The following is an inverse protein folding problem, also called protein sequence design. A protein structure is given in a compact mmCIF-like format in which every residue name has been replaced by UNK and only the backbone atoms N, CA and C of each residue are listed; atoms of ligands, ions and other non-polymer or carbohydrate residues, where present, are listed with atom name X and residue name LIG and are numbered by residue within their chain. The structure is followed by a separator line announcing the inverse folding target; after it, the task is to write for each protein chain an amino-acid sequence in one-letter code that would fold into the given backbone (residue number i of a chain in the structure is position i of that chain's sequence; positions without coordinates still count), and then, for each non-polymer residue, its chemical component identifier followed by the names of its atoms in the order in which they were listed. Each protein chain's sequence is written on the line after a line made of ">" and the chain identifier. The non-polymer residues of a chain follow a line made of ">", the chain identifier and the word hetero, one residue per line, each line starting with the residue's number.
data_IF_026300426017
#
_entry.id   IF_026300426017
#
_cell.length_a   1.000
_cell.length_b   1.000
_cell.length_c   1.000
_cell.angle_alpha   90.00
_cell.angle_beta   90.00
_cell.angle_gamma   90.00
#
_symmetry.space_group_name_H-M   'P 1'
#
loop_
_entity.id
_entity.type
_entity.pdbx_description
1 polymer ?
#
# COMPACT_ATOMS: atom_id res chain seq x y z
N UNK A 1 -2.81 -0.79 20.47
CA UNK A 1 -3.20 -0.70 18.85
C UNK A 1 -2.62 -2.10 18.47
N UNK A 2 -1.23 -2.11 18.55
CA UNK A 2 -0.03 -2.97 17.91
C UNK A 2 -0.93 -4.24 17.56
N UNK A 3 -1.54 -4.89 17.96
CA UNK A 3 -2.12 -6.51 18.02
C UNK A 3 -3.93 -6.42 16.73
N UNK A 4 -4.10 -5.60 16.93
CA UNK A 4 -5.75 -5.20 16.28
C UNK A 4 -5.19 -4.90 14.56
N UNK A 5 -4.06 -3.74 14.76
CA UNK A 5 -3.55 -4.28 13.65
C UNK A 5 -2.87 -5.18 12.61
N UNK A 6 -2.02 -5.89 13.57
CA UNK A 6 -2.13 -7.53 13.10
C UNK A 6 -2.62 -8.62 12.80
N UNK A 7 -3.69 -8.45 13.61
CA UNK A 7 -4.55 -9.48 13.12
C UNK A 7 -5.90 -8.78 11.95
N UNK A 8 -5.83 -7.67 11.55
CA UNK A 8 -6.54 -7.35 11.07
C UNK A 8 -5.69 -6.98 9.35
N UNK A 9 -4.55 -6.76 9.38
CA UNK A 9 -3.87 -7.07 8.33
C UNK A 9 -3.81 -8.61 7.70
N UNK A 10 -3.51 -9.74 9.22
CA UNK A 10 -3.44 -11.15 8.59
C UNK A 10 -4.48 -11.45 8.07
N UNK A 11 -6.09 -11.11 8.47
CA UNK A 11 -7.34 -11.81 8.23
C UNK A 11 -7.74 -10.92 6.64
N UNK A 12 -7.17 -9.88 6.47
CA UNK A 12 -7.66 -9.46 5.35
C UNK A 12 -7.01 -9.50 4.28
N UNK A 13 -5.38 -9.75 4.83
CA UNK A 13 -4.97 -10.48 3.52
C UNK A 13 -5.11 -12.17 2.81
N UNK A 14 -5.98 -13.43 4.14
CA UNK A 14 -6.47 -13.90 4.21
C UNK A 14 -7.34 -14.12 3.30
N UNK A 15 -8.17 -13.33 3.52
CA UNK A 15 -9.40 -13.05 2.73
C UNK A 15 -9.27 -12.38 1.32
N UNK A 16 -8.17 -11.49 0.87
CA UNK A 16 -8.16 -11.21 -0.34
C UNK A 16 -7.67 -12.35 -1.12
N UNK A 17 -6.52 -13.33 -0.12
CA UNK A 17 -5.83 -14.20 -1.32
C UNK A 17 -6.93 -15.47 -1.39
N UNK A 18 -7.77 -15.75 -0.72
CA UNK A 18 -9.07 -16.66 -0.79
C UNK A 18 -9.60 -16.22 -2.00
N UNK A 19 -10.20 -14.62 -1.78
CA UNK A 19 -11.30 -14.56 -3.03
C UNK A 19 -10.33 -13.96 -4.46
N UNK A 20 -9.31 -14.07 -4.35
CA UNK A 20 -8.27 -14.03 -5.85
C UNK A 20 -8.38 -16.05 -6.23
N UNK A 21 -8.23 -16.77 -5.08
CA UNK A 21 -8.54 -18.45 -5.41
C UNK A 21 -9.71 -18.64 -6.08
N UNK A 22 -11.15 -17.86 -5.11
CA UNK A 22 -12.47 -18.63 -5.39
C UNK A 22 -12.90 -17.78 -6.95
N UNK A 23 -12.42 -16.82 -6.87
CA UNK A 23 -13.17 -16.54 -8.47
C UNK A 23 -12.44 -16.72 -9.64
N UNK A 24 -11.81 -17.96 -9.55
CA UNK A 24 -11.16 -18.98 -10.56
C UNK A 24 -12.18 -19.82 -10.87
N UNK A 25 -13.14 -20.27 -9.58
CA UNK A 25 -14.17 -20.98 -9.23
C UNK A 25 -15.41 -20.76 -9.14
N UNK A 26 -15.84 -19.49 -10.06
CA UNK A 26 -17.44 -18.72 -10.16
C UNK A 26 -18.48 -19.98 -9.63
N UNK A 27 -18.26 -21.43 -9.86
CA UNK A 27 -19.68 -21.95 -9.31
C UNK A 27 -19.87 -22.45 -8.25
N UNK A 28 -18.09 -22.09 -7.73
CA UNK A 28 -18.23 -22.36 -5.71
C UNK A 28 -19.20 -21.05 -5.00
N UNK A 29 -19.35 -19.77 -6.08
CA UNK A 29 -19.86 -18.63 -5.26
C UNK A 29 -20.59 -18.14 -4.83
N UNK A 30 -21.71 -19.43 -4.58
CA UNK A 30 -23.08 -18.95 -3.47
C UNK A 30 -24.08 -19.53 -4.99
N UNK A 31 -25.39 -20.18 -4.70
CA UNK A 31 -26.50 -20.37 -5.42
C UNK A 31 -27.80 -19.28 -5.91
N UNK A 32 -27.35 -18.38 -5.41
CA UNK A 32 -28.32 -16.93 -5.52
C UNK A 32 -27.79 -15.89 -5.29
N UNK A 33 -27.04 -15.29 -6.96
CA UNK A 33 -26.31 -14.38 -7.35
C UNK A 33 -26.88 -12.94 -6.62
N UNK A 34 -28.07 -12.32 -6.64
CA UNK A 34 -28.84 -11.76 -6.05
C UNK A 34 -28.47 -10.82 -4.86
N UNK A 35 -28.16 -11.82 -3.66
CA UNK A 35 -27.67 -11.61 -3.23
C UNK A 35 -26.30 -10.18 -2.91
N UNK A 36 -25.84 -10.74 -3.76
CA UNK A 36 -24.11 -10.27 -4.15
C UNK A 36 -24.49 -8.41 -4.35
N UNK A 37 -25.68 -8.70 -5.10
CA UNK A 37 -26.25 -6.74 -5.17
C UNK A 37 -25.45 -5.90 -4.46
N UNK A 38 -26.26 -5.62 -3.28
CA UNK A 38 -25.72 -4.86 -2.05
C UNK A 38 -23.94 -4.49 -2.03
N UNK A 39 -23.89 -5.70 -1.67
CA UNK A 39 -21.97 -6.48 -1.72
C UNK A 39 -21.72 -5.50 -2.56
N UNK A 40 -21.85 -5.60 -4.00
CA UNK A 40 -21.49 -5.19 -5.29
C UNK A 40 -21.58 -3.39 -4.58
N UNK A 41 -22.62 -2.70 -4.90
CA UNK A 41 -22.68 -1.20 -4.46
C UNK A 41 -21.86 -0.36 -3.47
N UNK A 42 -21.96 -1.31 -2.39
CA UNK A 42 -21.00 -0.85 -1.16
C UNK A 42 -20.18 -1.13 -1.40
N UNK A 43 -19.16 -2.24 -2.02
CA UNK A 43 -17.94 -2.17 -1.99
C UNK A 43 -17.20 -1.53 -2.86
N UNK A 44 -17.87 -1.49 -4.37
CA UNK A 44 -17.34 -0.42 -4.98
C UNK A 44 -17.73 0.70 -4.73
N UNK A 45 -18.46 1.98 -3.96
CA UNK A 45 -18.49 3.05 -3.62
C UNK A 45 -17.38 2.89 -2.24
N UNK A 46 -17.84 2.21 -1.36
CA UNK A 46 -16.55 2.69 -0.27
C UNK A 46 -14.94 2.53 -1.40
N UNK A 47 -15.11 1.57 -2.26
CA UNK A 47 -13.28 1.29 -2.60
C UNK A 47 -13.26 2.97 -3.72
N UNK A 48 -13.88 2.97 -4.27
CA UNK A 48 -13.97 4.09 -5.22
C UNK A 48 -13.84 5.74 -4.28
N UNK A 49 -14.51 5.81 -3.52
CA UNK A 49 -14.24 7.08 -2.53
C UNK A 49 -13.31 6.92 -1.87
N UNK A 50 -12.79 6.07 -0.83
CA UNK A 50 -11.89 6.04 -0.46
C UNK A 50 -10.49 6.19 -0.91
N UNK A 51 -10.16 5.06 -2.39
CA UNK A 51 -9.15 5.30 -3.57
C UNK A 51 -8.89 6.56 -4.02
N UNK A 52 -10.10 7.28 -4.41
CA UNK A 52 -10.29 8.79 -5.10
C UNK A 52 -9.52 9.57 -3.66
N UNK A 53 -10.15 9.71 -2.67
CA UNK A 53 -9.73 10.67 -1.15
C UNK A 53 -8.18 10.18 -1.12
N UNK A 54 -7.96 9.19 -1.10
CA UNK A 54 -6.75 8.81 -0.74
C UNK A 54 -5.40 9.06 -1.52
N UNK A 55 -5.89 8.69 -2.82
CA UNK A 55 -4.80 9.13 -4.14
C UNK A 55 -4.97 10.89 -4.19
N UNK A 56 -5.82 11.44 -3.97
CA UNK A 56 -6.30 13.18 -3.78
C UNK A 56 -5.03 13.77 -2.75
N UNK A 57 -5.26 12.89 -1.67
CA UNK A 57 -4.42 13.33 -0.41
C UNK A 57 -3.29 12.68 -0.10
N UNK A 58 -3.07 11.80 -0.72
CA UNK A 58 -1.82 11.23 -0.53
C UNK A 58 -0.43 12.31 -1.69
N UNK A 59 -0.97 12.36 -2.64
CA UNK A 59 -0.44 13.72 -3.77
C UNK A 59 -0.15 14.75 -2.68
N UNK A 60 -1.17 15.14 -1.67
CA UNK A 60 -0.53 16.42 -1.00
C UNK A 60 0.48 15.41 0.11
N UNK A 61 -0.21 14.79 0.55
CA UNK A 61 0.90 13.59 1.76
C UNK A 61 2.04 13.47 1.92
N UNK A 62 1.83 12.26 0.64
CA UNK A 62 3.19 11.35 0.47
C UNK A 62 4.05 11.89 -1.13
N UNK A 63 3.55 12.80 -1.11
CA UNK A 63 4.75 13.38 -2.17
C UNK A 63 5.38 14.74 -1.79
N UNK A 64 4.44 15.12 -0.68
CA UNK A 64 5.05 16.33 0.26
C UNK A 64 6.49 15.26 0.87
N UNK A 65 6.02 14.06 1.17
CA UNK A 65 7.20 13.40 1.64
C UNK A 65 7.97 12.89 0.69
N UNK A 66 7.73 12.36 -0.10
CA UNK A 66 8.84 11.98 -1.40
C UNK A 66 9.78 12.85 -1.75
N UNK A 67 9.38 14.54 -1.49
CA UNK A 67 9.67 15.94 -1.88
C UNK A 67 11.01 15.97 -0.97
N UNK A 68 10.46 16.18 0.66
CA UNK A 68 11.80 16.14 1.51
C UNK A 68 12.37 14.99 1.76
N UNK A 69 12.01 13.79 1.73
CA UNK A 69 13.06 12.52 1.46
C UNK A 69 14.15 12.54 0.39
N UNK A 70 13.78 12.86 -1.19
CA UNK A 70 14.29 13.51 -2.30
C UNK A 70 15.67 13.93 -2.24
N UNK A 71 15.09 15.28 -1.64
CA UNK A 71 16.05 16.64 -1.18
C UNK A 71 16.73 16.11 -0.03
N UNK A 72 17.05 15.02 0.32
CA UNK A 72 17.67 15.33 1.85
C UNK A 72 18.72 14.55 0.79
N UNK A 73 20.40 15.22 0.87
CA UNK A 73 21.28 14.46 0.46
C UNK A 73 21.73 13.20 1.22
N UNK A 74 22.48 12.74 0.96
CA UNK A 74 23.01 11.41 1.47
C UNK A 74 24.20 12.03 2.40
N UNK A 75 24.08 11.62 4.16
CA UNK A 75 25.03 12.33 4.75
C UNK A 75 26.58 11.77 3.89
N UNK A 76 27.28 12.98 4.37
CA UNK A 76 28.79 12.30 3.81
C UNK A 76 29.89 12.01 5.20
N UNK A 77 29.07 12.37 6.28
CA UNK A 77 30.19 12.55 7.49
C UNK A 77 29.13 12.42 8.36
N UNK A 78 29.55 11.96 10.02
CA UNK A 78 28.68 11.49 11.31
C UNK A 78 27.98 12.78 11.99
N UNK A 79 28.57 14.02 11.47
CA UNK A 79 28.06 15.71 11.91
C UNK A 79 26.51 15.57 10.87
N UNK A 80 26.70 15.31 9.79
CA UNK A 80 25.49 15.44 9.03
C UNK A 80 24.61 14.41 9.04
N UNK A 81 24.80 13.16 9.58
CA UNK A 81 23.63 11.75 9.91
C UNK A 81 23.31 12.25 11.20
N UNK A 82 24.29 12.84 12.24
CA UNK A 82 23.20 13.36 13.72
C UNK A 82 22.46 14.31 13.03
N UNK A 83 22.67 15.56 12.34
CA UNK A 83 21.56 16.77 12.15
C UNK A 83 20.23 15.73 11.41
N UNK A 84 20.10 14.98 10.41
CA UNK A 84 19.69 14.44 9.81
C UNK A 84 18.85 13.57 10.72
N UNK A 85 18.96 13.05 11.76
CA UNK A 85 18.40 11.91 12.41
C UNK A 85 17.89 12.84 13.43
N UNK A 86 18.24 13.86 13.78
CA UNK A 86 17.53 14.45 14.92
C UNK A 86 15.74 15.23 13.81
N UNK A 87 16.09 15.72 12.60
CA UNK A 87 15.17 16.16 11.86
C UNK A 87 14.13 14.92 11.79
N UNK A 88 14.63 13.33 11.21
CA UNK A 88 13.90 13.02 11.22
C UNK A 88 12.84 12.10 12.48
N UNK A 89 13.61 12.32 13.50
CA UNK A 89 12.75 12.32 15.07
C UNK A 89 11.79 13.52 15.32
N UNK A 90 11.52 15.14 14.56
CA UNK A 90 11.23 15.43 14.18
C UNK A 90 9.84 15.21 13.66
N UNK A 91 9.44 14.53 12.90
CA UNK A 91 8.92 13.85 11.97
C UNK A 91 8.10 12.60 12.20
N UNK A 92 8.83 12.15 13.29
CA UNK A 92 8.55 10.41 13.56
C UNK A 92 7.01 10.08 13.78
N UNK A 93 6.47 11.22 15.26
CA UNK A 93 5.15 10.74 15.13
C UNK A 93 4.09 10.86 14.07
N UNK A 94 4.38 11.82 13.24
CA UNK A 94 3.05 12.04 12.12
C UNK A 94 3.77 10.57 11.16
N UNK A 95 4.70 9.94 10.68
CA UNK A 95 5.39 8.71 10.08
C UNK A 95 4.25 7.53 10.77
N UNK A 96 4.74 7.16 11.73
CA UNK A 96 4.34 5.99 12.60
C UNK A 96 2.62 5.82 12.56
N UNK A 97 1.88 7.13 12.91
CA UNK A 97 0.36 7.52 12.80
C UNK A 97 -0.19 6.91 11.55
N UNK A 98 0.90 7.92 10.42
CA UNK A 98 0.45 7.65 8.89
C UNK A 98 0.66 6.19 8.45
N UNK A 99 1.56 5.05 8.64
CA UNK A 99 1.92 4.04 8.34
C UNK A 99 0.31 2.60 9.03
N UNK A 100 0.03 3.64 10.29
CA UNK A 100 -1.40 2.80 10.52
C UNK A 100 -2.55 3.29 9.65
N UNK A 101 -2.43 4.27 9.58
CA UNK A 101 -4.04 4.29 8.95
C UNK A 101 -3.26 4.04 7.12
N UNK A 102 -2.47 4.06 6.65
CA UNK A 102 -1.90 2.96 5.66
C UNK A 102 -2.15 1.26 5.37
N UNK A 103 -1.86 0.81 6.57
CA UNK A 103 -2.57 -0.26 6.92
C UNK A 103 -3.73 -0.45 7.41
N UNK A 104 -4.77 0.30 7.90
CA UNK A 104 -5.92 0.55 7.70
C UNK A 104 -6.96 0.45 6.78
N UNK A 105 -6.12 1.60 5.73
CA UNK A 105 -6.67 1.55 4.02
C UNK A 105 -6.78 0.59 3.60
N UNK A 106 -4.84 0.16 2.96
CA UNK A 106 -5.25 -1.07 2.66
C UNK A 106 -5.63 -2.57 3.26
N UNK A 107 -5.23 -2.91 4.42
CA UNK A 107 -6.21 -3.59 4.39
C UNK A 107 -7.63 -3.94 4.42
N UNK A 108 -8.54 -2.77 4.13
CA UNK A 108 -9.71 -2.72 3.86
C UNK A 108 -10.21 -2.96 2.80
N UNK A 109 -9.24 -2.11 1.72
CA UNK A 109 -8.95 -2.49 0.14
C UNK A 109 -8.94 -3.68 -0.21
N UNK A 110 -7.72 -4.40 0.05
CA UNK A 110 -8.08 -5.48 0.20
C UNK A 110 -8.99 -6.25 0.09
N UNK A 111 -9.65 -6.08 1.40
CA UNK A 111 -11.11 -7.00 1.83
C UNK A 111 -12.33 -6.72 0.85
N UNK A 112 -12.47 -5.28 1.14
CA UNK A 112 -13.67 -5.03 -0.57
C UNK A 112 -13.29 -4.90 -1.81
N UNK A 113 -12.15 -4.99 -1.73
CA UNK A 113 -12.20 -5.28 -3.41
C UNK A 113 -11.63 -7.11 -3.58
N UNK A 114 -11.66 -7.64 -2.72
CA UNK A 114 -12.04 -9.08 -2.70
C UNK A 114 -13.65 -9.16 -3.04
N UNK A 115 -14.39 -8.64 -2.26
CA UNK A 115 -16.45 -8.77 -2.25
C UNK A 115 -16.66 -8.22 -3.98
N UNK A 116 -15.66 -6.93 -4.17
CA UNK A 116 -16.22 -6.56 -5.37
C UNK A 116 -15.28 -7.73 -6.44
N UNK A 117 -14.63 -8.07 -6.25
CA UNK A 117 -13.99 -9.42 -7.31
C UNK A 117 -15.05 -10.81 -7.36
N UNK A 118 -15.52 -11.18 -6.38
CA UNK A 118 -16.32 -11.98 -5.92
C UNK A 118 -17.72 -12.02 -7.21
N UNK A 119 -18.07 -10.62 -6.47
CA UNK A 119 -19.37 -10.03 -6.82
C UNK A 119 -19.62 -9.76 -8.15
N UNK A 120 -18.77 -9.14 -8.97
CA UNK A 120 -18.38 -9.28 -10.03
C UNK A 120 -18.36 -10.59 -10.91
N UNK A 121 -17.51 -11.31 -10.63
CA UNK A 121 -17.44 -12.92 -11.24
C UNK A 121 -18.52 -13.09 -11.29
N UNK A 122 -19.72 -13.15 -10.71
CA UNK A 122 -21.03 -14.23 -10.52
C UNK A 122 -21.77 -13.13 -10.93
N UNK A 123 -21.83 -11.96 -10.79
CA UNK A 123 -23.23 -11.20 -11.24
C UNK A 123 -22.66 -10.78 -12.61
N UNK A 124 -21.78 -10.51 -12.97
CA UNK A 124 -21.36 -9.85 -14.23
C UNK A 124 -20.31 -10.78 -15.08
N UNK A 125 -20.70 -12.11 -15.06
CA UNK A 125 -19.64 -13.30 -15.50
C UNK A 125 -19.66 -12.91 -17.36
N UNK A 126 -20.57 -12.34 -18.17
CA UNK A 126 -20.23 -12.31 -18.97
C UNK A 126 -19.59 -10.93 -19.49
N UNK A 127 -19.13 -9.55 -18.69
CA UNK A 127 -18.55 -8.59 -19.11
C UNK A 127 -16.94 -8.84 -18.54
N UNK A 128 -16.42 -9.11 -19.59
CA UNK A 128 -15.11 -9.35 -19.08
C UNK A 128 -13.89 -7.93 -18.51
N UNK A 129 -14.48 -6.81 -19.27
CA UNK A 129 -14.10 -5.51 -18.46
C UNK A 129 -14.09 -5.45 -17.65
N UNK A 130 -15.62 -5.74 -16.66
CA UNK A 130 -14.80 -5.39 -15.52
C UNK A 130 -14.54 -6.39 -14.41
N UNK A 131 -14.74 -7.92 -14.67
CA UNK A 131 -13.95 -8.90 -14.19
C UNK A 131 -12.51 -8.88 -14.40
N UNK A 132 -11.64 -8.05 -15.41
CA UNK A 132 -10.35 -7.92 -15.70
C UNK A 132 -10.19 -6.63 -14.92
N UNK A 133 -10.76 -5.63 -14.78
CA UNK A 133 -11.09 -4.51 -13.77
C UNK A 133 -11.06 -4.77 -12.17
N UNK A 134 -11.80 -5.56 -11.90
CA UNK A 134 -11.98 -6.46 -10.53
C UNK A 134 -10.57 -7.16 -10.12
N UNK A 135 -9.66 -7.63 -11.06
CA UNK A 135 -9.20 -8.38 -10.41
C UNK A 135 -7.69 -7.91 -10.08
N UNK A 136 -7.61 -6.71 -11.62
CA UNK A 136 -6.08 -5.79 -11.34
C UNK A 136 -6.75 -5.45 -10.10
N UNK A 137 -7.88 -4.39 -9.71
CA UNK A 137 -7.82 -4.00 -8.55
C UNK A 137 -7.57 -4.83 -7.05
N UNK A 138 -8.12 -5.87 -7.93
CA UNK A 138 -7.63 -6.87 -6.05
C UNK A 138 -6.67 -7.19 -5.87
N UNK A 139 -5.96 -7.23 -7.05
CA UNK A 139 -4.36 -7.49 -7.27
C UNK A 139 -3.26 -6.23 -6.24
N UNK A 140 -4.13 -5.34 -6.58
CA UNK A 140 -2.77 -3.92 -6.48
C UNK A 140 -3.25 -3.69 -5.28
N UNK A 141 -4.34 -3.77 -4.66
CA UNK A 141 -4.87 -3.55 -3.31
C UNK A 141 -3.64 -4.75 -2.05
N UNK A 142 -4.31 -6.14 -2.87
CA UNK A 142 -3.43 -7.07 -2.21
C UNK A 142 -1.63 -7.15 -2.00
N UNK A 143 -1.18 -6.42 -2.78
CA UNK A 143 0.36 -6.06 -3.35
C UNK A 143 0.80 -5.46 -2.89
N UNK A 144 -0.50 -4.41 -2.43
CA UNK A 144 0.38 -2.88 -1.53
C UNK A 144 0.34 -3.53 -0.11
N UNK A 145 -0.47 -4.38 0.32
CA UNK A 145 -1.35 -5.02 1.60
C UNK A 145 0.21 -5.85 2.32
N UNK A 146 0.54 -6.55 1.35
CA UNK A 146 1.17 -7.82 1.65
C UNK A 146 2.56 -7.50 1.54
N UNK A 147 3.09 -6.47 0.83
CA UNK A 147 4.42 -6.25 0.41
C UNK A 147 4.96 -5.25 0.32
N UNK A 148 4.28 -4.06 -0.84
CA UNK A 148 4.83 -2.67 -0.98
C UNK A 148 5.23 -1.86 0.25
N UNK A 149 4.53 -1.45 1.14
CA UNK A 149 3.81 -0.85 2.41
C UNK A 149 5.10 -1.46 3.21
N UNK A 150 5.10 -2.50 3.16
CA UNK A 150 5.83 -3.24 4.46
C UNK A 150 7.22 -3.04 4.14
N UNK A 151 7.69 -3.33 2.68
CA UNK A 151 9.18 -3.05 2.40
C UNK A 151 9.42 -1.42 2.53
N UNK A 152 8.53 -0.33 2.15
CA UNK A 152 8.63 0.96 2.50
C UNK A 152 9.17 1.55 3.83
N UNK A 153 8.08 0.78 4.96
CA UNK A 153 8.39 0.58 6.77
C UNK A 153 9.74 0.41 7.25
N UNK A 154 10.59 -1.36 6.40
CA UNK A 154 11.61 -1.77 6.41
C UNK A 154 12.69 -0.95 6.13
N UNK A 155 12.59 -0.10 5.15
CA UNK A 155 13.81 0.08 4.60
C UNK A 155 13.11 1.89 5.58
N UNK A 156 12.88 2.13 5.77
CA UNK A 156 12.95 3.55 7.01
C UNK A 156 13.59 2.85 8.01
N UNK A 157 13.05 2.23 8.51
CA UNK A 157 13.70 1.60 10.03
C UNK A 157 15.34 1.22 9.69
N UNK A 158 15.36 0.63 8.43
CA UNK A 158 17.01 0.39 8.01
C UNK A 158 17.71 1.66 7.87
N UNK A 159 17.10 2.78 7.25
CA UNK A 159 17.67 4.06 7.20
C UNK A 159 17.82 4.74 8.37
N UNK A 160 17.10 4.17 9.43
CA UNK A 160 17.86 4.70 10.81
C UNK A 160 18.85 4.20 11.67
N UNK A 161 18.92 2.95 11.14
CA UNK A 161 20.34 2.00 12.09
C UNK A 161 21.35 1.87 10.87
N UNK A 162 21.52 2.46 9.63
CA UNK A 162 22.39 2.92 9.30
C UNK A 162 23.10 4.14 9.14
N UNK A 163 22.66 5.05 9.92
CA UNK A 163 22.64 6.43 10.30
C UNK A 163 23.51 6.39 11.47
N UNK A 164 22.52 5.20 12.37
CA UNK A 164 23.34 5.06 13.86
C UNK A 164 24.61 4.21 13.82
N UNK A 165 24.68 3.62 12.65
CA UNK A 165 26.16 3.03 12.46
C UNK A 165 27.22 3.54 11.60
N UNK A 166 26.56 4.76 10.64
CA UNK A 166 27.54 5.64 10.60
C UNK A 166 28.19 6.79 11.23
N UNK A 167 26.90 7.51 12.44
CA UNK A 167 27.77 7.94 13.46
C UNK A 167 28.66 6.71 14.45
N UNK A 168 28.39 5.78 15.25
CA UNK A 168 29.13 4.66 15.52
C UNK A 168 30.86 4.90 14.67
N UNK A 169 30.64 4.44 13.43
CA UNK A 169 31.86 4.36 12.88
C UNK A 169 31.98 5.24 11.12
N UNK A 170 32.57 6.40 11.62
CA UNK A 170 32.26 6.94 10.42
C UNK A 170 33.27 7.00 9.56
N UNK A 171 33.78 6.13 9.42
CA UNK A 171 35.37 5.52 8.83
C UNK A 171 34.65 4.25 7.59
N UNK A 172 33.42 3.75 8.06
CA UNK A 172 33.16 2.85 7.27
C UNK A 172 32.85 3.01 5.64
N UNK A 173 33.35 3.25 4.38
CA UNK A 173 33.25 2.95 3.52
C UNK A 173 31.73 2.22 2.60
N UNK A 174 31.24 0.95 3.23
CA UNK A 174 30.60 -0.18 3.39
C UNK A 174 29.20 1.19 3.33
N UNK A 175 28.76 1.57 4.68
CA UNK A 175 27.82 1.83 5.48
C UNK A 175 27.47 2.88 4.52
N UNK A 176 28.08 4.04 4.11
CA UNK A 176 27.57 4.62 3.27
C UNK A 176 27.06 4.81 1.90
N UNK A 177 27.57 3.10 0.81
CA UNK A 177 27.14 2.47 -0.14
C UNK A 177 25.98 1.93 0.52
N UNK A 178 25.74 1.30 1.83
CA UNK A 178 24.76 0.99 1.60
C UNK A 178 23.37 1.99 2.23
N UNK A 179 23.27 3.31 2.71
CA UNK A 179 23.00 4.22 2.46
C UNK A 179 22.39 4.64 1.30
N UNK A 180 23.18 4.92 0.38
CA UNK A 180 22.90 5.31 -1.34
C UNK A 180 22.00 3.96 -1.37
N UNK A 181 22.07 2.67 -1.23
CA UNK A 181 21.28 1.87 -1.70
C UNK A 181 19.81 1.60 -1.32
N UNK A 182 19.69 1.50 -0.07
CA UNK A 182 18.65 1.91 0.89
C UNK A 182 17.66 3.08 0.60
N UNK A 183 18.52 4.62 0.16
CA UNK A 183 17.69 5.28 -0.27
C UNK A 183 17.03 5.10 -2.00
N UNK A 184 17.59 4.77 -2.88
CA UNK A 184 17.31 4.14 -3.90
C UNK A 184 16.26 3.13 -4.03
N UNK A 185 16.24 2.39 -3.10
CA UNK A 185 15.36 0.62 -2.89
C UNK A 185 13.93 1.48 -2.44
N UNK A 186 13.89 2.71 -1.30
CA UNK A 186 12.88 3.31 -0.45
C UNK A 186 12.46 3.60 -2.22
N UNK A 187 12.61 4.74 -2.63
CA UNK A 187 12.24 5.22 -4.05
C UNK A 187 11.23 4.26 -5.17
N UNK A 188 11.98 3.28 -5.39
CA UNK A 188 11.39 2.09 -6.06
C UNK A 188 10.21 1.28 -5.31
N UNK A 189 9.94 0.91 -4.23
CA UNK A 189 8.92 0.33 -3.83
C UNK A 189 8.19 1.60 -2.90
N UNK A 190 8.81 2.46 -2.72
CA UNK A 190 7.48 3.76 -2.70
C UNK A 190 6.66 4.15 -3.74
N UNK A 191 7.31 4.28 -5.04
CA UNK A 191 6.93 4.44 -6.40
C UNK A 191 5.80 3.84 -7.26
N UNK A 192 5.88 2.38 -6.56
CA UNK A 192 5.40 0.84 -6.70
C UNK A 192 4.29 0.81 -5.97
N UNK A 193 4.33 1.27 -4.95
CA UNK A 193 2.99 1.11 -4.09
C UNK A 193 2.01 2.20 -4.54
N UNK A 194 2.43 3.87 -5.38
CA UNK A 194 2.03 4.80 -5.25
C UNK A 194 1.51 4.03 -6.97
N UNK A 195 2.13 3.86 -7.60
CA UNK A 195 1.44 3.13 -9.02
C UNK A 195 0.21 2.02 -8.83
N UNK A 196 0.60 0.96 -7.76
CA UNK A 196 -0.61 0.49 -7.36
C UNK A 196 -1.69 1.04 -7.11
N UNK A 197 -1.51 1.70 -6.45
CA UNK A 197 -2.90 3.18 -6.06
C UNK A 197 -3.15 3.39 -7.18
N UNK A 198 -2.50 4.01 -7.88
CA UNK A 198 -3.24 4.70 -9.25
C UNK A 198 -3.84 3.45 -10.47
N UNK A 199 -2.96 2.80 -10.21
CA UNK A 199 -3.94 1.26 -11.21
C UNK A 199 -5.23 0.78 -10.57
N UNK A 200 -5.56 0.99 -9.23
CA UNK A 200 -6.17 0.51 -8.11
C UNK A 200 -7.43 1.48 -8.58
N UNK A 201 -7.13 2.91 -8.83
CA UNK A 201 -8.50 3.77 -8.77
C UNK A 201 -8.88 3.66 -10.14
N UNK A 202 -8.15 3.60 -11.38
CA UNK A 202 -7.97 3.13 -12.50
C UNK A 202 -9.09 2.20 -13.22
N UNK A 203 -8.40 0.96 -12.29
CA UNK A 203 -9.73 -0.23 -12.62
C UNK A 203 -10.76 -0.36 -12.09
N UNK A 204 -11.17 0.77 -10.72
CA UNK A 204 -12.53 0.61 -10.77
C UNK A 204 -13.35 1.77 -11.53
N UNK A 205 -12.32 2.70 -12.21
CA UNK A 205 -13.62 3.16 -13.21
C UNK A 205 -14.59 2.67 -14.34
N UNK A 206 -14.57 1.20 -14.60
CA UNK A 206 -15.14 0.68 -15.49
C UNK A 206 -16.63 0.75 -14.48
N UNK A 207 -16.92 0.75 -14.06
CA UNK A 207 -18.05 0.43 -12.94
C UNK A 207 -18.84 1.98 -12.60
N UNK A 208 -18.23 3.00 -12.98
CA UNK A 208 -18.84 4.42 -13.23
C UNK A 208 -19.64 4.46 -14.36
N UNK A 209 -19.53 3.47 -15.40
CA UNK A 209 -20.21 3.87 -17.00
C UNK A 209 -21.09 2.52 -17.08
N UNK A 210 -21.23 1.57 -16.56
CA UNK A 210 -21.81 0.38 -16.43
C UNK A 210 -23.16 0.64 -15.31
#
# INVERSE_FOLDING_TARGET
>A
MGAAVSHLRCVTSIAGLSSLVLSIFPKLLMNNPQVLRPLLNVSWGYLFGSTFWLTFFSEVGLVRSLKNIKRMPVPENAEEAKKQLEEMKKSEGDFIRRREDFQFFFGLSTLFSGILLLSTVKLANHNMQLRISSTVVALSCLLNNLFLQNKVHSLKIQKESLYHELIKNPKSGNTLAEIRKNKKDFHIYHGLSLLSLYISFFGLTPYIFT
#
